data_IF_639584991522
#
_entry.id   IF_639584991522
#
_cell.length_a   1.000
_cell.length_b   1.000
_cell.length_c   1.000
_cell.angle_alpha   90.00
_cell.angle_beta   90.00
_cell.angle_gamma   90.00
#
_symmetry.space_group_name_H-M   'P 1'
#
loop_
_entity.id
_entity.type
_entity.pdbx_description
1 polymer ?
#
# COMPACT_ATOMS: atom_id res chain seq x y z
N UNK A 1 1.61 -3.54 8.16
CA UNK A 1 2.18 -3.51 7.18
C UNK A 1 1.69 -2.82 6.33
N UNK A 2 2.83 -1.61 5.59
CA UNK A 2 1.66 -1.09 5.12
C UNK A 2 2.05 -1.11 3.31
N UNK A 3 0.71 -2.00 2.59
CA UNK A 3 0.78 -2.07 1.53
C UNK A 3 0.44 -0.90 0.39
N UNK A 4 1.37 -0.28 -0.50
CA UNK A 4 1.09 0.19 -1.26
C UNK A 4 0.42 -0.48 -2.75
N UNK A 5 -0.68 -0.33 -2.96
CA UNK A 5 -1.65 -0.65 -4.09
C UNK A 5 -1.72 0.55 -4.78
N UNK A 6 -1.86 -0.21 -6.31
CA UNK A 6 -2.04 1.19 -7.53
C UNK A 6 -3.76 1.63 -7.21
N UNK A 7 -4.15 1.05 -6.14
CA UNK A 7 -5.69 1.49 -6.02
C UNK A 7 -6.00 2.43 -4.60
N UNK A 8 -4.49 2.84 -3.85
CA UNK A 8 -4.62 3.30 -2.69
C UNK A 8 -5.11 4.95 -2.81
N UNK A 9 -5.46 5.29 -1.99
CA UNK A 9 -6.42 6.60 -1.99
C UNK A 9 -6.37 7.46 -0.76
N UNK A 10 -6.77 8.31 -0.96
CA UNK A 10 -6.59 9.57 0.59
C UNK A 10 -7.78 8.81 1.64
N UNK A 11 -7.69 8.72 2.33
CA UNK A 11 -9.16 8.73 3.46
C UNK A 11 -9.79 9.90 3.94
N UNK A 12 -9.39 10.98 3.34
CA UNK A 12 -9.79 12.50 3.58
C UNK A 12 -10.73 12.79 2.60
N UNK A 13 -9.67 13.12 1.42
CA UNK A 13 -10.47 13.00 -0.02
C UNK A 13 -11.28 11.98 -1.18
N UNK A 14 -10.84 10.73 -0.64
CA UNK A 14 -10.99 9.69 -1.39
C UNK A 14 -10.26 9.43 -2.76
N UNK A 15 -9.41 10.92 -3.32
CA UNK A 15 -8.82 10.87 -4.48
C UNK A 15 -7.75 9.80 -4.56
N UNK A 16 -7.41 8.90 -5.10
CA UNK A 16 -6.12 8.17 -5.94
C UNK A 16 -4.69 8.73 -5.78
N UNK A 17 -4.02 8.03 -5.49
CA UNK A 17 -2.95 9.05 -5.17
C UNK A 17 -2.26 9.16 -6.85
N UNK A 18 -1.45 9.63 -6.28
CA UNK A 18 -0.28 10.00 -7.80
C UNK A 18 1.04 10.70 -7.48
N UNK A 19 1.64 10.08 -8.38
CA UNK A 19 3.21 10.40 -8.26
C UNK A 19 3.69 11.75 -9.31
N UNK A 20 2.65 12.39 -10.18
CA UNK A 20 2.91 13.48 -10.81
C UNK A 20 2.27 14.37 -10.48
N UNK A 21 0.86 14.39 -9.40
CA UNK A 21 0.78 15.62 -8.46
C UNK A 21 1.72 15.52 -7.23
N UNK A 22 2.33 16.10 -6.91
CA UNK A 22 2.84 16.68 -5.63
C UNK A 22 1.88 16.83 -4.48
N UNK A 23 0.70 17.29 -4.80
CA UNK A 23 -0.43 17.57 -3.48
C UNK A 23 -0.98 16.35 -3.61
N UNK A 24 -1.27 15.40 -4.78
CA UNK A 24 -1.63 14.09 -4.51
C UNK A 24 -0.77 13.17 -4.17
N UNK A 25 0.81 13.35 -3.77
CA UNK A 25 0.85 12.14 -3.58
C UNK A 25 0.74 11.94 -1.85
N UNK A 26 0.87 10.44 -1.89
CA UNK A 26 1.11 9.88 -0.25
C UNK A 26 2.14 10.51 0.92
N UNK A 27 1.66 10.93 1.51
CA UNK A 27 2.34 11.47 2.72
C UNK A 27 2.21 10.82 4.40
N UNK A 28 3.58 10.69 5.35
CA UNK A 28 3.37 9.72 6.55
C UNK A 28 3.37 11.15 7.51
N UNK A 29 2.77 11.24 8.53
CA UNK A 29 2.94 11.62 9.66
C UNK A 29 3.10 11.10 11.18
N UNK A 30 3.72 11.67 12.07
CA UNK A 30 4.52 11.11 13.02
C UNK A 30 3.37 9.98 13.99
N UNK A 31 2.28 9.76 13.64
CA UNK A 31 1.67 8.38 14.31
C UNK A 31 1.42 7.57 13.40
N UNK A 32 2.40 7.57 11.77
CA UNK A 32 2.18 6.36 11.19
C UNK A 32 0.95 6.29 10.43
N UNK A 33 0.10 7.24 10.38
CA UNK A 33 -0.81 7.19 9.21
C UNK A 33 -0.27 8.14 8.54
N UNK A 34 -1.56 7.85 6.85
CA UNK A 34 -1.05 8.33 5.61
C UNK A 34 -1.81 9.06 4.81
N UNK A 35 -1.62 10.32 4.03
CA UNK A 35 -3.03 10.83 3.93
C UNK A 35 -2.34 11.64 2.33
N UNK A 36 -2.82 12.33 1.28
CA UNK A 36 -2.35 13.33 0.57
C UNK A 36 -2.37 14.59 1.39
N UNK A 37 -0.69 14.97 0.30
CA UNK A 37 -0.28 16.33 0.96
C UNK A 37 -1.56 17.47 1.04
N UNK A 38 -2.44 18.10 0.48
CA UNK A 38 -3.23 18.89 0.70
C UNK A 38 -4.47 18.74 1.64
N UNK A 39 -4.43 17.38 2.26
CA UNK A 39 -5.17 17.32 3.49
C UNK A 39 -4.79 17.67 4.80
N UNK A 40 -3.31 17.27 4.39
CA UNK A 40 -2.80 17.22 5.55
C UNK A 40 -2.41 18.92 6.21
N UNK A 41 -2.40 19.82 4.51
CA UNK A 41 -1.96 21.16 4.27
C UNK A 41 -3.21 21.90 5.13
N UNK A 42 -4.36 21.34 4.73
CA UNK A 42 -5.99 21.91 4.82
C UNK A 42 -6.53 21.31 6.45
N UNK A 43 -5.97 20.85 7.37
CA UNK A 43 -6.18 20.26 8.65
C UNK A 43 -5.85 20.87 9.72
N UNK A 44 -7.31 21.35 10.00
CA UNK A 44 -7.06 22.61 11.55
C UNK A 44 -7.77 21.98 12.23
N UNK A 45 -7.27 21.63 13.62
CA UNK A 45 -6.06 21.98 14.12
C UNK A 45 -4.83 20.84 13.48
N UNK A 46 -3.85 20.46 13.11
CA UNK A 46 -2.56 19.82 12.81
C UNK A 46 -2.90 18.54 13.89
N UNK A 47 -4.35 17.73 13.64
CA UNK A 47 -4.36 16.41 14.46
C UNK A 47 -4.57 15.57 13.36
N UNK A 48 -3.60 14.52 13.36
CA UNK A 48 -4.45 12.99 12.50
C UNK A 48 -6.23 12.47 12.27
N UNK A 49 -6.59 13.01 11.37
CA UNK A 49 -7.94 12.36 10.66
C UNK A 49 -8.17 11.39 11.56
N UNK A 50 -7.41 10.12 11.63
CA UNK A 50 -7.82 8.97 11.82
C UNK A 50 -8.13 8.39 13.38
N UNK A 51 -6.56 9.20 14.16
CA UNK A 51 -6.32 8.98 15.40
C UNK A 51 -6.12 10.08 16.40
N UNK A 52 -6.52 11.18 16.05
CA UNK A 52 -6.51 12.48 16.45
C UNK A 52 -5.05 13.00 17.23
N UNK A 53 -4.09 11.95 17.14
CA UNK A 53 -2.91 12.07 17.40
C UNK A 53 -2.16 14.11 16.79
N UNK A 54 -1.94 14.55 17.65
CA UNK A 54 -1.11 15.88 17.35
C UNK A 54 0.34 15.24 15.97
N UNK A 55 -0.17 16.29 15.32
CA UNK A 55 1.54 16.23 14.22
C UNK A 55 2.07 17.37 14.19
N UNK A 56 3.09 17.54 13.65
CA UNK A 56 3.97 18.42 13.88
C UNK A 56 3.94 18.62 11.88
N UNK A 57 3.07 19.96 11.63
CA UNK A 57 3.40 20.09 9.70
C UNK A 57 4.52 20.48 8.93
N UNK A 58 5.79 20.64 9.48
CA UNK A 58 7.27 20.81 9.27
C UNK A 58 7.42 19.52 9.12
N UNK A 59 7.40 18.03 9.62
CA UNK A 59 7.81 16.96 10.08
C UNK A 59 7.11 15.84 9.19
N UNK A 60 6.26 16.23 8.04
CA UNK A 60 5.35 15.92 7.21
C UNK A 60 6.52 14.85 6.22
N UNK A 61 6.22 13.73 5.53
CA UNK A 61 7.55 12.80 4.96
C UNK A 61 6.32 12.18 3.64
N UNK A 62 7.13 12.79 2.50
CA UNK A 62 6.51 11.92 1.19
C UNK A 62 7.02 10.48 1.63
N UNK A 63 5.96 9.94 0.85
CA UNK A 63 6.46 8.19 0.47
C UNK A 63 6.97 8.41 -1.05
N UNK A 64 7.85 7.50 -1.02
CA UNK A 64 8.49 7.39 -2.22
C UNK A 64 8.42 5.97 -2.81
N UNK A 65 7.80 5.17 -3.71
CA UNK A 65 7.58 4.12 -4.06
C UNK A 65 7.85 3.28 -5.27
N UNK A 66 8.87 2.94 -5.42
CA UNK A 66 9.45 2.33 -6.87
C UNK A 66 8.28 1.45 -7.26
N UNK A 67 8.32 2.04 -8.81
CA UNK A 67 7.32 1.23 -9.53
C UNK A 67 7.96 0.42 -10.56
N UNK A 68 8.17 -1.03 -10.31
CA UNK A 68 9.06 -2.01 -11.66
C UNK A 68 8.55 -1.01 -12.96
N UNK A 69 9.80 -0.82 -13.73
CA UNK A 69 9.54 -0.81 -15.01
C UNK A 69 9.19 -2.16 -15.94
N UNK A 70 7.73 -2.04 -16.01
CA UNK A 70 7.09 -2.97 -17.19
C UNK A 70 5.41 -2.79 -16.90
N UNK A 71 5.03 -2.18 -16.18
CA UNK A 71 3.53 -1.92 -15.74
C UNK A 71 3.07 -1.11 -16.60
N UNK A 72 3.09 -1.58 -18.30
CA UNK A 72 2.19 0.00 -19.02
C UNK A 72 1.20 -1.23 -19.30
N UNK A 73 -0.18 -1.10 -18.53
CA UNK A 73 -1.15 -1.42 -18.99
C UNK A 73 -1.47 -2.11 -20.59
N UNK A 74 -2.04 -3.33 -20.78
CA UNK A 74 -3.54 -3.67 -21.54
C UNK A 74 -3.15 -5.42 -21.22
N UNK A 75 -2.58 -6.22 -20.79
CA UNK A 75 -2.25 -7.64 -21.33
C UNK A 75 -2.79 -8.92 -20.25
N UNK A 76 -3.13 -7.87 -18.82
CA UNK A 76 -3.29 -9.46 -17.80
C UNK A 76 -4.76 -8.91 -17.13
N UNK A 77 -5.73 -8.45 -17.82
CA UNK A 77 -7.16 -7.93 -16.99
C UNK A 77 -7.97 -9.35 -16.21
N UNK A 78 -8.01 -10.69 -16.61
CA UNK A 78 -7.75 -11.71 -15.97
C UNK A 78 -7.33 -11.86 -14.28
N UNK A 79 -5.65 -12.01 -14.73
CA UNK A 79 -4.95 -12.14 -13.10
C UNK A 79 -5.08 -11.05 -12.28
N UNK A 80 -5.77 -9.41 -12.55
CA UNK A 80 -5.54 -8.67 -11.67
C UNK A 80 -6.65 -8.82 -10.56
N UNK A 81 -7.66 -9.66 -11.02
CA UNK A 81 -8.68 -9.97 -9.85
C UNK A 81 -8.28 -10.57 -8.75
N UNK A 82 -7.65 -11.78 -9.28
CA UNK A 82 -6.73 -12.89 -8.49
C UNK A 82 -5.88 -12.29 -7.28
N UNK A 83 -5.08 -11.22 -7.80
CA UNK A 83 -4.01 -11.40 -7.80
C UNK A 83 -4.39 -10.24 -6.15
N UNK A 84 -5.33 -9.22 -6.68
CA UNK A 84 -6.19 -8.16 -5.71
C UNK A 84 -7.24 -9.11 -4.93
N UNK A 85 -7.22 -9.99 -4.76
CA UNK A 85 -8.39 -10.90 -3.61
C UNK A 85 -7.08 -11.77 -2.78
N UNK A 86 -5.29 -12.26 -3.58
CA UNK A 86 -4.91 -12.79 -2.86
C UNK A 86 -4.23 -11.35 -1.50
N UNK A 87 -3.88 -10.14 -2.44
CA UNK A 87 -3.24 -9.22 -2.04
C UNK A 87 -4.67 -8.89 -0.31
N UNK A 88 -5.66 -8.48 -1.04
CA UNK A 88 -6.52 -8.34 0.28
C UNK A 88 -6.12 -9.61 1.45
N UNK A 89 -6.38 -10.43 1.14
CA UNK A 89 -6.56 -11.50 2.21
C UNK A 89 -5.25 -11.30 2.82
N UNK A 90 -3.83 -11.53 2.05
CA UNK A 90 -2.46 -11.05 2.78
C UNK A 90 -3.09 -10.14 4.25
N UNK A 91 -3.42 -9.28 3.59
CA UNK A 91 -3.59 -8.00 4.69
C UNK A 91 -4.72 -8.37 5.76
N UNK A 92 -5.66 -9.14 5.75
CA UNK A 92 -6.90 -9.72 6.40
C UNK A 92 -5.60 -10.16 7.52
N UNK A 93 -4.96 -11.18 7.20
CA UNK A 93 -4.29 -12.28 8.43
C UNK A 93 -2.92 -11.49 8.84
N UNK A 94 -3.20 -10.53 8.84
CA UNK A 94 -1.69 -10.04 9.54
C UNK A 94 -2.45 -9.10 11.46
N UNK A 95 -4.31 -9.45 11.36
CA UNK A 95 -4.70 -9.60 13.09
C UNK A 95 -3.85 -10.34 13.83
N UNK A 96 -4.53 -10.35 15.15
CA UNK A 96 -3.44 -10.93 15.72
C UNK A 96 -4.22 -12.25 16.50
N UNK A 97 -5.15 -12.26 15.98
CA UNK A 97 -6.20 -13.53 16.19
C UNK A 97 -6.56 -14.34 14.52
N UNK A 98 -5.33 -14.57 13.67
CA UNK A 98 -5.18 -14.97 12.60
C UNK A 98 -4.74 -16.89 13.18
N UNK A 99 -5.76 -17.38 12.45
CA UNK A 99 -5.55 -18.99 12.87
C UNK A 99 -4.03 -19.43 11.94
N UNK A 100 -3.41 -20.91 12.27
CA UNK A 100 -1.91 -20.71 11.84
C UNK A 100 -3.07 -21.66 10.50
N UNK A 101 -3.40 -21.99 10.30
CA UNK A 101 -4.47 -23.05 9.39
C UNK A 101 -4.48 -22.15 7.96
N UNK A 102 -5.43 -21.13 8.39
CA UNK A 102 -5.67 -20.05 7.54
C UNK A 102 -4.26 -19.37 6.91
N UNK A 103 -3.24 -19.32 7.63
CA UNK A 103 -2.04 -18.82 6.84
C UNK A 103 -1.35 -19.82 6.46
N UNK A 104 -1.59 -21.06 6.13
CA UNK A 104 -0.86 -21.83 5.42
C UNK A 104 -1.55 -22.33 4.33
N UNK A 105 -3.05 -22.39 4.63
CA UNK A 105 -3.77 -22.32 3.03
C UNK A 105 -3.28 -21.36 2.57
N UNK A 106 -3.96 -19.61 2.58
CA UNK A 106 -3.67 -18.94 1.71
C UNK A 106 -1.70 -18.94 1.32
N UNK A 107 -1.17 -19.61 1.88
CA UNK A 107 0.94 -19.37 1.46
C UNK A 107 0.62 -20.27 0.38
N UNK A 108 -0.17 -21.33 0.20
CA UNK A 108 -0.34 -22.41 -0.78
C UNK A 108 -1.08 -21.65 -1.85
N UNK A 109 -1.96 -21.13 -1.75
CA UNK A 109 -2.29 -20.86 -2.96
C UNK A 109 -1.71 -19.00 -3.71
N UNK A 110 -1.00 -18.51 -2.66
CA UNK A 110 -0.06 -17.65 -3.39
C UNK A 110 1.17 -18.18 -3.92
N UNK A 111 1.65 -18.90 -3.72
CA UNK A 111 2.37 -19.87 -4.45
C UNK A 111 2.12 -20.85 -6.17
N UNK A 112 0.53 -21.13 -5.68
CA UNK A 112 0.26 -21.55 -6.96
C UNK A 112 0.04 -20.37 -7.80
N UNK A 113 -0.58 -19.47 -7.40
CA UNK A 113 -0.65 -18.22 -8.54
C UNK A 113 1.11 -17.29 -8.84
N UNK A 114 1.89 -17.51 -8.20
CA UNK A 114 2.98 -16.68 -8.71
C UNK A 114 3.91 -18.16 -9.20
N UNK A 115 3.64 -19.51 -9.32
CA UNK A 115 4.01 -20.27 -10.00
C UNK A 115 4.54 -20.21 -11.50
N UNK A 116 3.40 -20.24 -12.26
CA UNK A 116 3.04 -19.51 -13.83
C UNK A 116 3.10 -18.38 -13.99
N UNK A 117 3.94 -17.24 -12.91
CA UNK A 117 3.72 -16.10 -13.69
C UNK A 117 5.27 -15.63 -13.03
N UNK A 118 6.22 -15.81 -13.67
CA UNK A 118 7.25 -15.86 -13.14
C UNK A 118 7.91 -14.13 -13.22
N UNK A 119 7.25 -13.54 -13.96
CA UNK A 119 7.31 -11.76 -14.13
C UNK A 119 7.24 -10.60 -12.99
N UNK A 120 6.91 -11.45 -11.99
CA UNK A 120 6.59 -10.91 -10.73
C UNK A 120 7.43 -11.34 -9.37
N UNK A 121 8.58 -12.01 -9.78
CA UNK A 121 9.49 -11.82 -8.31
C UNK A 121 10.57 -10.66 -8.16
N UNK A 122 9.63 -10.16 -6.81
CA UNK A 122 10.79 -9.06 -6.61
C UNK A 122 11.90 -9.47 -5.67
N UNK A 123 12.85 -9.83 -6.22
CA UNK A 123 13.56 -10.58 -5.67
C UNK A 123 14.00 -9.91 -3.98
N UNK A 124 13.81 -10.46 -3.00
CA UNK A 124 13.61 -9.69 -1.60
C UNK A 124 15.28 -9.95 -1.11
N UNK A 125 16.25 -10.41 -1.76
CA UNK A 125 17.40 -10.54 -1.30
C UNK A 125 18.68 -9.74 -1.37
N UNK A 126 18.27 -8.73 -1.80
CA UNK A 126 19.41 -7.73 -2.20
C UNK A 126 19.43 -6.58 -1.43
N UNK A 127 19.33 -6.33 -0.26
CA UNK A 127 19.31 -5.92 0.65
C UNK A 127 20.07 -6.10 2.13
N UNK A 128 21.02 -7.15 2.32
CA UNK A 128 21.70 -7.13 3.23
C UNK A 128 23.41 -6.68 2.67
N UNK A 129 24.03 -5.22 2.82
CA UNK A 129 24.79 -5.30 1.89
C UNK A 129 25.77 -3.76 2.93
#
# INVERSE_FOLDING_TARGET
>A
MLVVHPSSQCDVCLDPYTWTLPAKTPHAIQCGHIFCYDCLRSTHPSNCPMCRKAFNPERIKKLHVDRAPGETSAANSGHMAEEDDLLRRVGLLFAEDAQQEDINELQVEVEQFLGPNPGNTVSISAFIG
#
